data_IF_390971175016
#
_entry.id   IF_390971175016
#
_cell.length_a   1.000
_cell.length_b   1.000
_cell.length_c   1.000
_cell.angle_alpha   90.00
_cell.angle_beta   90.00
_cell.angle_gamma   90.00
#
_symmetry.space_group_name_H-M   'P 1'
#
loop_
_entity.id
_entity.type
_entity.pdbx_description
1 polymer ?
#
# COMPACT_ATOMS: atom_id res chain seq x y z
N UNK A 1 -27.87 -27.46 -36.73
CA UNK A 1 -26.77 -26.40 -36.78
C UNK A 1 -26.46 -26.37 -35.56
N UNK A 2 -25.13 -25.79 -35.32
CA UNK A 2 -24.27 -26.02 -34.59
C UNK A 2 -24.76 -25.60 -33.02
N UNK A 3 -23.92 -27.09 -32.48
CA UNK A 3 -23.67 -26.50 -30.76
C UNK A 3 -22.57 -25.90 -31.09
N UNK A 4 -22.21 -24.44 -30.29
CA UNK A 4 -21.28 -24.14 -30.07
C UNK A 4 -20.82 -24.46 -28.65
N UNK A 5 -19.72 -25.46 -28.34
CA UNK A 5 -19.27 -25.78 -27.37
C UNK A 5 -18.16 -24.54 -27.28
N UNK A 6 -18.26 -23.71 -26.50
CA UNK A 6 -17.32 -22.50 -25.58
C UNK A 6 -16.21 -23.38 -25.13
N UNK A 7 -14.80 -23.01 -25.58
CA UNK A 7 -13.56 -23.36 -25.19
C UNK A 7 -13.51 -22.09 -24.05
N UNK A 8 -13.47 -23.09 -22.95
CA UNK A 8 -13.09 -22.10 -21.55
C UNK A 8 -11.56 -21.60 -22.18
N UNK A 9 -11.30 -20.18 -22.24
CA UNK A 9 -10.43 -19.61 -22.24
C UNK A 9 -9.20 -20.05 -20.72
N UNK A 10 -7.93 -20.29 -21.43
CA UNK A 10 -6.89 -20.80 -20.37
C UNK A 10 -6.65 -19.62 -19.50
N UNK A 11 -6.80 -20.04 -18.02
CA UNK A 11 -6.41 -19.18 -17.30
C UNK A 11 -5.24 -18.80 -16.46
N UNK A 12 -4.26 -19.77 -17.54
CA UNK A 12 -2.73 -19.71 -17.16
C UNK A 12 -2.04 -18.73 -18.11
N UNK A 13 -1.21 -17.65 -17.40
CA UNK A 13 -0.29 -17.49 -18.14
C UNK A 13 1.23 -17.37 -18.20
N UNK A 14 1.44 -17.51 -19.45
CA UNK A 14 3.34 -18.16 -20.01
C UNK A 14 3.80 -17.10 -20.02
N UNK A 15 5.05 -17.14 -19.50
CA UNK A 15 5.90 -15.97 -19.96
C UNK A 15 7.48 -16.78 -20.01
N UNK A 16 8.91 -16.14 -20.17
CA UNK A 16 9.85 -15.88 -20.18
C UNK A 16 10.59 -15.16 -19.18
N UNK A 17 10.97 -15.75 -17.79
CA UNK A 17 11.70 -15.17 -16.63
C UNK A 17 13.18 -15.43 -16.78
N UNK A 18 14.16 -14.51 -16.92
CA UNK A 18 15.68 -14.35 -16.41
C UNK A 18 15.97 -14.88 -14.89
N UNK A 19 14.95 -14.43 -13.86
CA UNK A 19 15.40 -14.52 -12.48
C UNK A 19 14.98 -16.55 -12.35
N UNK A 20 15.47 -17.13 -11.21
CA UNK A 20 15.46 -18.39 -10.78
C UNK A 20 13.82 -18.09 -10.13
N UNK A 21 12.92 -19.20 -9.72
CA UNK A 21 12.62 -19.74 -8.60
C UNK A 21 13.11 -19.18 -7.24
N UNK A 22 12.36 -18.01 -6.89
CA UNK A 22 12.50 -17.21 -5.05
C UNK A 22 12.06 -18.41 -4.02
N UNK A 23 11.04 -19.43 -3.93
CA UNK A 23 10.84 -20.40 -3.95
C UNK A 23 11.53 -21.69 -3.40
N UNK A 24 11.51 -22.43 -4.22
CA UNK A 24 12.32 -23.58 -4.47
C UNK A 24 12.83 -24.16 -5.85
N UNK A 25 13.85 -24.37 -6.24
CA UNK A 25 14.52 -25.37 -7.30
C UNK A 25 15.47 -26.85 -7.02
N UNK A 26 14.72 -27.24 -7.45
CA UNK A 26 15.17 -28.55 -7.51
C UNK A 26 15.72 -29.26 -9.26
N UNK A 27 17.13 -29.33 -9.18
CA UNK A 27 18.32 -30.11 -10.27
C UNK A 27 18.43 -31.15 -10.28
N UNK A 28 17.78 -32.02 -11.58
CA UNK A 28 18.33 -33.41 -11.71
C UNK A 28 19.09 -33.45 -12.39
N UNK A 29 20.12 -34.59 -12.31
CA UNK A 29 21.70 -34.38 -13.05
C UNK A 29 21.44 -35.37 -14.22
N UNK A 30 20.20 -36.34 -14.24
CA UNK A 30 19.73 -37.60 -14.99
C UNK A 30 18.46 -37.74 -15.03
N UNK A 31 17.62 -36.76 -16.24
CA UNK A 31 16.15 -37.17 -16.24
C UNK A 31 16.03 -38.35 -16.53
N UNK A 32 16.72 -38.78 -17.13
CA UNK A 32 16.21 -40.91 -17.70
C UNK A 32 16.17 -41.71 -16.56
N UNK A 33 17.12 -41.24 -15.74
CA UNK A 33 16.89 -42.35 -14.47
C UNK A 33 15.95 -41.51 -13.58
N UNK A 34 15.97 -40.16 -13.20
CA UNK A 34 14.80 -39.65 -12.60
C UNK A 34 13.22 -40.07 -12.93
N UNK A 35 13.17 -40.16 -14.25
CA UNK A 35 12.01 -40.89 -14.74
C UNK A 35 11.63 -42.43 -14.85
N UNK A 36 12.71 -43.12 -14.70
CA UNK A 36 12.27 -44.35 -14.42
C UNK A 36 12.84 -44.98 -12.99
N UNK A 37 12.69 -44.01 -12.16
CA UNK A 37 12.64 -44.03 -10.64
C UNK A 37 11.40 -43.65 -10.19
N UNK A 38 10.90 -43.05 -10.88
CA UNK A 38 9.15 -42.17 -10.96
C UNK A 38 8.34 -43.47 -10.92
N UNK A 39 8.60 -44.12 -11.83
CA UNK A 39 7.39 -45.89 -12.33
C UNK A 39 7.45 -46.09 -10.52
N UNK A 40 8.48 -46.47 -10.07
CA UNK A 40 8.47 -47.00 -8.26
C UNK A 40 7.55 -46.16 -7.35
N UNK A 41 7.07 -45.01 -7.19
CA UNK A 41 6.57 -44.11 -6.54
C UNK A 41 5.10 -43.23 -7.28
N UNK A 42 4.95 -44.03 -7.64
CA UNK A 42 3.12 -43.92 -8.23
C UNK A 42 3.18 -42.66 -9.49
N UNK A 43 4.44 -42.79 -9.96
CA UNK A 43 4.82 -41.93 -11.43
C UNK A 43 5.23 -40.50 -11.05
N UNK A 44 5.63 -39.97 -9.42
CA UNK A 44 6.06 -39.20 -9.19
C UNK A 44 7.21 -39.28 -8.19
N UNK A 45 7.60 -37.79 -8.17
CA UNK A 45 8.87 -37.22 -7.59
C UNK A 45 7.97 -36.38 -6.56
N UNK A 46 8.02 -36.65 -4.80
CA UNK A 46 8.08 -34.95 -4.06
C UNK A 46 9.54 -35.03 -3.62
N UNK A 47 9.34 -33.71 -3.77
CA UNK A 47 10.53 -33.13 -2.98
C UNK A 47 10.87 -32.91 -1.21
N UNK A 48 12.14 -32.26 -0.96
CA UNK A 48 12.72 -32.33 0.47
C UNK A 48 11.32 -30.86 0.72
N UNK A 49 11.01 -31.05 2.14
CA UNK A 49 9.97 -29.51 2.55
C UNK A 49 10.74 -28.58 2.24
N UNK A 50 10.65 -27.53 1.75
CA UNK A 50 10.94 -26.37 1.56
C UNK A 50 9.82 -25.09 2.45
N UNK A 51 10.34 -23.83 2.89
CA UNK A 51 9.34 -23.12 3.78
C UNK A 51 9.44 -21.63 2.32
N UNK A 52 8.07 -21.39 2.54
CA UNK A 52 7.78 -20.66 1.65
C UNK A 52 6.66 -19.22 2.59
N UNK A 53 6.32 -18.20 2.81
CA UNK A 53 5.48 -17.21 3.24
C UNK A 53 5.04 -17.76 4.56
N UNK A 54 5.52 -18.32 5.79
CA UNK A 54 5.39 -19.19 7.07
C UNK A 54 5.15 -20.06 7.08
N UNK A 55 4.92 -21.03 5.87
CA UNK A 55 4.57 -22.53 5.65
C UNK A 55 5.46 -23.42 5.56
N UNK A 56 4.99 -24.94 5.27
CA UNK A 56 6.30 -25.72 4.88
C UNK A 56 5.12 -26.34 3.51
N UNK A 57 6.14 -26.33 2.72
CA UNK A 57 5.66 -26.96 1.22
C UNK A 57 6.15 -28.12 0.39
N UNK A 58 6.03 -29.02 -0.20
CA UNK A 58 6.78 -30.00 -1.28
C UNK A 58 6.43 -29.47 -2.51
N UNK A 59 7.26 -29.74 -3.12
CA UNK A 59 7.13 -29.51 -5.11
C UNK A 59 7.02 -31.28 -5.28
N UNK A 60 5.92 -31.28 -6.10
CA UNK A 60 5.91 -32.95 -6.95
C UNK A 60 5.68 -32.91 -8.03
N UNK A 61 6.49 -33.93 -8.86
CA UNK A 61 6.69 -33.56 -10.17
C UNK A 61 6.21 -34.95 -10.67
N UNK A 62 5.43 -35.06 -12.11
CA UNK A 62 5.15 -36.26 -12.62
C UNK A 62 5.80 -35.79 -14.41
N UNK A 63 7.07 -36.66 -14.31
CA UNK A 63 7.61 -36.39 -15.51
C UNK A 63 7.28 -37.23 -16.75
N UNK A 64 6.21 -38.11 -16.41
CA UNK A 64 5.13 -38.43 -17.59
C UNK A 64 3.82 -37.97 -17.43
N UNK A 65 3.73 -37.29 -16.70
CA UNK A 65 2.08 -36.52 -16.26
C UNK A 65 1.26 -37.30 -15.22
N UNK A 66 0.34 -36.90 -14.83
CA UNK A 66 -0.83 -37.23 -13.60
C UNK A 66 -1.13 -37.83 -14.48
N UNK A 67 -1.49 -39.15 -14.62
CA UNK A 67 -2.96 -39.89 -15.17
C UNK A 67 -4.10 -39.93 -14.59
N UNK A 68 -4.04 -39.23 -13.24
CA UNK A 68 -5.10 -39.17 -12.26
C UNK A 68 -5.97 -37.97 -12.75
N UNK A 69 -5.00 -36.68 -13.16
CA UNK A 69 -5.34 -35.50 -13.61
C UNK A 69 -5.32 -35.20 -14.94
N UNK A 70 -5.83 -35.77 -16.32
CA UNK A 70 -5.53 -35.98 -17.28
C UNK A 70 -3.94 -35.18 -17.88
N UNK A 71 -2.94 -35.24 -16.94
CA UNK A 71 -1.83 -34.73 -18.02
C UNK A 71 -0.85 -35.63 -18.34
N UNK A 72 -1.12 -36.78 -18.92
CA UNK A 72 -0.43 -37.80 -19.66
C UNK A 72 0.13 -37.30 -20.99
N UNK A 73 1.26 -37.63 -21.03
CA UNK A 73 2.25 -37.00 -21.79
C UNK A 73 2.66 -35.59 -21.48
N UNK A 74 2.32 -34.95 -20.84
CA UNK A 74 2.82 -33.44 -20.42
C UNK A 74 3.90 -33.73 -18.67
N UNK A 75 4.70 -33.04 -19.01
CA UNK A 75 5.20 -32.81 -17.34
C UNK A 75 4.07 -32.13 -16.62
N UNK A 76 3.89 -32.53 -15.52
CA UNK A 76 2.67 -32.02 -14.18
C UNK A 76 3.33 -31.77 -13.55
N UNK A 77 3.05 -30.51 -12.72
CA UNK A 77 3.80 -30.11 -11.36
C UNK A 77 2.93 -29.21 -10.18
N UNK A 78 3.03 -29.65 -9.51
CA UNK A 78 1.90 -29.97 -7.83
C UNK A 78 3.26 -29.10 -6.62
N UNK A 79 2.08 -28.41 -5.85
CA UNK A 79 2.50 -27.81 -4.78
C UNK A 79 1.78 -28.77 -3.73
N UNK A 80 2.32 -29.78 -2.69
CA UNK A 80 1.73 -29.41 -1.37
C UNK A 80 2.13 -29.45 -0.11
N UNK A 81 0.72 -28.48 0.27
CA UNK A 81 0.67 -28.15 2.38
C UNK A 81 1.07 -28.83 3.01
N UNK A 82 2.38 -28.59 3.65
CA UNK A 82 1.94 -29.83 5.36
C UNK A 82 1.20 -29.83 6.01
N UNK A 83 0.33 -30.57 6.17
CA UNK A 83 -0.64 -30.52 7.38
C UNK A 83 -0.41 -30.14 8.56
N UNK A 84 0.66 -30.41 9.16
CA UNK A 84 0.89 -29.73 10.36
C UNK A 84 0.69 -28.27 10.33
N UNK A 85 1.39 -27.72 9.25
CA UNK A 85 1.35 -26.20 8.99
C UNK A 85 -0.07 -25.43 8.67
N UNK A 86 -1.02 -26.30 8.75
CA UNK A 86 -2.93 -26.20 8.84
C UNK A 86 -3.03 -26.37 10.30
N UNK A 87 -2.34 -26.94 11.14
CA UNK A 87 -2.63 -27.64 12.30
C UNK A 87 -2.35 -26.69 13.65
N UNK A 88 -1.21 -25.86 12.99
CA UNK A 88 -0.80 -24.68 14.30
C UNK A 88 -1.81 -23.49 14.71
N UNK A 89 -3.19 -23.46 14.54
CA UNK A 89 -3.72 -22.76 14.51
C UNK A 89 -5.32 -23.10 14.63
N UNK A 90 -5.92 -23.27 15.82
CA UNK A 90 -7.43 -23.69 15.75
C UNK A 90 -8.48 -22.67 15.82
N UNK A 91 -8.91 -22.42 14.99
CA UNK A 91 -9.56 -23.49 13.57
C UNK A 91 -8.37 -23.97 12.91
N UNK A 92 -8.39 -25.03 11.79
CA UNK A 92 -7.90 -25.20 10.69
C UNK A 92 -7.99 -23.72 10.02
N UNK A 93 -6.29 -23.31 9.40
CA UNK A 93 -6.37 -22.44 9.24
C UNK A 93 -6.22 -22.66 7.05
N UNK A 94 -7.17 -21.81 6.86
CA UNK A 94 -7.10 -21.12 5.41
C UNK A 94 -5.78 -20.78 4.70
N UNK A 95 -4.92 -21.23 3.86
CA UNK A 95 -3.86 -20.58 3.30
C UNK A 95 -3.97 -19.89 1.93
N UNK A 96 -3.95 -19.11 1.63
CA UNK A 96 -4.01 -18.61 0.03
C UNK A 96 -2.74 -18.29 -0.27
N UNK A 97 -2.81 -18.94 -1.67
CA UNK A 97 -1.44 -18.78 -2.19
C UNK A 97 -1.45 -18.46 -3.58
N UNK A 98 -0.52 -17.61 -4.37
CA UNK A 98 -0.30 -17.67 -6.02
C UNK A 98 0.40 -18.91 -6.45
N UNK A 99 0.98 -19.28 -7.18
CA UNK A 99 1.41 -20.20 -7.65
C UNK A 99 2.21 -20.11 -8.68
N UNK A 100 3.35 -20.37 -9.22
CA UNK A 100 4.13 -20.25 -10.26
C UNK A 100 5.29 -20.96 -10.71
N UNK A 101 5.18 -22.30 -11.46
CA UNK A 101 5.81 -23.20 -11.95
C UNK A 101 7.05 -22.52 -12.88
N UNK A 102 8.02 -23.36 -13.01
CA UNK A 102 9.23 -23.20 -13.35
C UNK A 102 10.34 -24.23 -14.32
N UNK A 103 10.26 -23.90 -15.66
CA UNK A 103 10.97 -25.29 -16.02
C UNK A 103 12.23 -23.99 -16.77
N UNK A 104 13.31 -25.00 -16.62
CA UNK A 104 14.47 -23.92 -17.36
C UNK A 104 14.76 -24.00 -18.36
N UNK A 105 15.35 -23.47 -19.18
CA UNK A 105 15.50 -23.59 -20.48
C UNK A 105 17.25 -23.39 -20.95
N UNK A 106 17.72 -24.00 -21.16
CA UNK A 106 19.28 -23.80 -21.27
C UNK A 106 19.74 -23.31 -22.15
N UNK A 107 18.90 -23.13 -23.71
CA UNK A 107 19.30 -22.44 -24.85
C UNK A 107 18.90 -21.20 -24.76
N UNK A 108 17.66 -20.82 -24.18
CA UNK A 108 17.42 -19.12 -24.12
C UNK A 108 18.25 -18.55 -22.65
N UNK A 109 18.74 -19.30 -21.66
CA UNK A 109 19.64 -19.32 -20.56
C UNK A 109 18.15 -18.32 -19.83
N UNK A 110 16.81 -19.05 -19.69
CA UNK A 110 15.50 -17.98 -19.16
C UNK A 110 14.77 -19.23 -18.71
N UNK A 111 13.76 -19.44 -17.73
CA UNK A 111 12.80 -20.43 -17.24
C UNK A 111 11.22 -19.80 -17.99
N UNK A 112 11.04 -21.07 -18.10
CA UNK A 112 9.67 -21.01 -18.88
C UNK A 112 8.77 -21.11 -17.26
N UNK A 113 8.08 -19.88 -17.22
CA UNK A 113 7.11 -19.47 -15.99
C UNK A 113 5.89 -19.93 -16.58
N UNK A 114 5.13 -20.89 -15.82
CA UNK A 114 3.53 -20.43 -15.88
C UNK A 114 2.83 -20.26 -14.58
N UNK A 115 2.24 -19.57 -14.90
CA UNK A 115 0.95 -18.94 -13.19
C UNK A 115 -0.23 -19.15 -13.78
N UNK A 116 -0.51 -19.38 -12.46
CA UNK A 116 -2.27 -18.97 -12.73
C UNK A 116 -2.75 -18.30 -11.82
N UNK A 117 -3.51 -18.03 -12.53
CA UNK A 117 -4.31 -16.19 -12.35
C UNK A 117 -4.96 -16.37 -11.14
N UNK A 118 -5.72 -17.66 -10.34
CA UNK A 118 -6.49 -17.51 -9.35
C UNK A 118 -5.45 -18.00 -8.26
N UNK A 119 -5.54 -17.16 -6.67
CA UNK A 119 -5.38 -17.38 -5.87
C UNK A 119 -5.87 -18.88 -5.10
N UNK A 120 -4.64 -19.71 -5.01
CA UNK A 120 -5.51 -20.95 -4.56
C UNK A 120 -5.49 -21.23 -3.06
N UNK A 121 -6.16 -21.84 -2.75
CA UNK A 121 -7.14 -21.79 -1.32
C UNK A 121 -6.71 -23.70 -0.76
N UNK A 122 -5.69 -23.52 -0.34
CA UNK A 122 -5.34 -24.45 0.56
C UNK A 122 -5.88 -24.32 2.48
N UNK A 123 -6.51 -25.67 2.47
CA UNK A 123 -6.93 -26.18 3.81
C UNK A 123 -7.06 -27.47 4.15
N UNK A 124 -7.60 -28.42 5.13
CA UNK A 124 -7.25 -29.47 5.45
C UNK A 124 -7.91 -30.99 4.55
N UNK A 125 -8.86 -30.11 3.76
CA UNK A 125 -9.70 -31.16 2.76
C UNK A 125 -9.17 -30.67 1.28
N UNK A 126 -8.08 -29.80 0.95
CA UNK A 126 -7.36 -29.39 -0.10
C UNK A 126 -6.29 -29.02 0.15
N UNK A 127 -5.05 -29.81 -0.34
CA UNK A 127 -3.38 -29.54 0.47
C UNK A 127 -2.54 -29.33 -1.07
N UNK A 128 -3.51 -29.47 -2.03
CA UNK A 128 -2.62 -30.00 -3.31
C UNK A 128 -2.94 -29.14 -4.31
N UNK A 129 -2.38 -28.20 -5.27
CA UNK A 129 -2.71 -27.77 -5.89
C UNK A 129 -1.31 -27.52 -6.76
N UNK A 130 -1.91 -27.57 -8.36
CA UNK A 130 -0.66 -27.65 -9.58
C UNK A 130 -1.79 -27.81 -10.65
N UNK A 131 -0.69 -27.34 -12.08
CA UNK A 131 -0.98 -27.71 -13.32
C UNK A 131 -0.47 -29.27 -13.77
N UNK A 132 -1.22 -29.66 -14.28
CA UNK A 132 -1.32 -31.20 -15.59
C UNK A 132 -0.62 -30.80 -16.23
N UNK A 133 -0.72 -29.87 -16.92
CA UNK A 133 -0.10 -29.83 -18.38
C UNK A 133 0.63 -28.42 -18.64
N UNK A 134 1.94 -28.44 -17.90
CA UNK A 134 2.90 -27.49 -17.74
C UNK A 134 3.77 -27.66 -19.03
N UNK A 135 4.44 -28.67 -19.96
CA UNK A 135 4.83 -28.62 -21.41
C UNK A 135 4.81 -30.10 -21.40
N UNK A 136 4.31 -30.22 -22.80
CA UNK A 136 4.63 -31.35 -23.24
C UNK A 136 5.37 -32.52 -23.43
N UNK A 137 5.68 -33.66 -23.01
CA UNK A 137 7.09 -34.73 -22.79
C UNK A 137 7.68 -34.55 -24.12
N UNK A 138 7.00 -34.49 -24.65
CA UNK A 138 8.13 -34.87 -26.34
C UNK A 138 9.29 -33.00 -26.81
N UNK A 139 8.21 -32.44 -26.26
CA UNK A 139 8.71 -30.73 -25.85
C UNK A 139 10.07 -30.83 -25.18
N UNK A 140 9.43 -31.10 -24.15
CA UNK A 140 10.38 -31.25 -22.94
C UNK A 140 12.20 -32.24 -23.43
N UNK A 141 11.71 -32.96 -24.14
CA UNK A 141 12.89 -34.87 -23.99
C UNK A 141 13.30 -34.24 -25.59
N UNK A 142 13.03 -33.09 -26.60
CA UNK A 142 13.75 -33.05 -27.91
C UNK A 142 14.86 -32.01 -27.60
N UNK A 143 16.05 -32.61 -28.21
CA UNK A 143 17.44 -31.72 -27.50
C UNK A 143 17.66 -30.44 -27.86
N UNK A 144 16.65 -30.26 -28.90
CA UNK A 144 16.69 -28.93 -29.73
C UNK A 144 16.20 -27.80 -28.58
N UNK A 145 14.96 -28.29 -28.15
CA UNK A 145 14.23 -27.38 -27.15
C UNK A 145 15.07 -26.97 -26.37
N UNK A 146 16.24 -27.74 -25.29
CA UNK A 146 17.22 -27.00 -24.59
C UNK A 146 16.60 -27.40 -23.02
N UNK A 147 15.74 -27.95 -22.70
CA UNK A 147 15.41 -28.26 -21.62
C UNK A 147 16.31 -29.06 -20.71
N UNK A 148 16.03 -30.29 -21.63
CA UNK A 148 17.34 -31.15 -21.08
C UNK A 148 18.49 -30.33 -21.52
N UNK A 149 19.73 -30.46 -20.47
CA UNK A 149 21.17 -30.28 -21.35
C UNK A 149 22.69 -31.35 -20.76
N UNK A 150 23.58 -30.98 -20.86
CA UNK A 150 24.90 -31.29 -20.32
C UNK A 150 24.54 -32.68 -19.64
N UNK A 151 25.18 -33.94 -20.01
CA UNK A 151 24.65 -35.15 -19.09
C UNK A 151 23.18 -35.42 -19.24
N UNK A 152 22.38 -34.82 -19.47
CA UNK A 152 20.60 -35.30 -18.81
C UNK A 152 19.82 -34.52 -17.92
N UNK A 153 20.62 -33.35 -17.72
CA UNK A 153 20.43 -32.72 -16.86
C UNK A 153 18.99 -31.35 -17.20
N UNK A 154 18.17 -31.09 -15.62
CA UNK A 154 17.26 -30.37 -16.05
C UNK A 154 16.58 -29.47 -14.72
N UNK A 155 16.31 -28.73 -14.67
CA UNK A 155 15.92 -28.13 -13.62
C UNK A 155 14.59 -27.68 -13.47
N UNK A 156 13.55 -27.63 -12.38
CA UNK A 156 12.33 -27.50 -12.45
C UNK A 156 12.46 -26.71 -10.60
N UNK A 157 11.30 -25.93 -11.24
CA UNK A 157 11.16 -24.63 -9.83
C UNK A 157 9.57 -24.19 -9.31
N UNK A 158 9.47 -24.01 -8.14
CA UNK A 158 8.19 -23.09 -7.96
C UNK A 158 8.21 -21.91 -6.97
N UNK A 159 7.30 -20.98 -7.50
CA UNK A 159 7.04 -19.45 -6.24
C UNK A 159 6.06 -20.25 -5.59
N UNK A 160 6.12 -20.19 -4.40
CA UNK A 160 4.94 -20.38 -3.56
C UNK A 160 4.67 -18.59 -2.76
N UNK A 161 4.00 -18.29 -3.30
CA UNK A 161 3.29 -16.72 -2.53
C UNK A 161 2.32 -16.46 -1.87
N UNK A 162 2.57 -16.63 -0.31
CA UNK A 162 1.31 -16.66 0.42
C UNK A 162 0.87 -15.22 0.50
N UNK A 163 0.01 -15.70 0.64
CA UNK A 163 -1.20 -14.22 0.24
C UNK A 163 -1.89 -13.81 2.11
N UNK A 164 -0.85 -13.49 2.92
CA UNK A 164 -1.38 -12.99 4.38
C UNK A 164 -2.99 -12.63 4.37
N UNK A 165 -4.08 -12.08 5.01
CA UNK A 165 -4.52 -11.40 5.40
C UNK A 165 -4.18 -9.83 5.61
N UNK A 166 -5.47 -9.08 5.52
CA UNK A 166 -5.25 -7.51 5.59
C UNK A 166 -5.12 -7.08 7.02
N UNK A 167 -3.64 -7.17 6.96
CA UNK A 167 -3.18 -6.56 8.58
C UNK A 167 -3.26 -5.24 8.90
N UNK A 168 -3.07 -4.50 7.48
CA UNK A 168 -2.89 -3.13 7.86
C UNK A 168 -3.48 -2.14 6.80
N UNK A 169 -4.73 -1.34 7.59
CA UNK A 169 -5.07 -0.54 7.01
C UNK A 169 -5.14 0.82 7.41
N UNK A 170 -5.35 1.72 6.72
CA UNK A 170 -5.58 3.11 7.60
C UNK A 170 -7.38 3.61 6.71
N UNK A 171 -7.98 4.45 7.65
CA UNK A 171 -9.35 5.26 7.07
C UNK A 171 -8.63 6.96 7.67
N UNK A 172 -8.44 7.27 6.24
CA UNK A 172 -8.48 8.93 6.42
C UNK A 172 -9.73 9.49 6.42
N UNK A 173 -10.35 10.49 7.68
CA UNK A 173 -11.55 10.82 7.57
C UNK A 173 -11.47 12.27 7.49
N UNK A 174 -12.91 13.21 7.43
CA UNK A 174 -13.13 14.56 7.24
C UNK A 174 -13.70 14.95 8.20
N UNK A 175 -13.68 15.73 9.40
CA UNK A 175 -14.52 16.35 9.98
C UNK A 175 -15.00 17.88 9.40
N UNK A 176 -16.45 17.72 8.91
CA UNK A 176 -16.46 18.66 7.96
C UNK A 176 -17.70 19.72 8.93
N UNK A 177 -18.51 18.98 9.80
CA UNK A 177 -19.27 19.23 10.69
C UNK A 177 -19.47 19.71 12.24
N UNK A 178 -18.90 20.95 12.19
CA UNK A 178 -18.49 21.68 13.26
C UNK A 178 -19.47 22.47 14.11
N UNK A 179 -19.90 22.24 15.60
CA UNK A 179 -21.16 22.78 16.22
C UNK A 179 -20.64 24.20 16.09
N UNK A 180 -19.43 25.00 16.39
CA UNK A 180 -19.19 25.85 16.41
C UNK A 180 -17.72 25.86 15.38
N UNK A 181 -18.17 26.54 14.11
CA UNK A 181 -16.82 26.63 12.93
C UNK A 181 -16.16 27.40 13.18
N UNK A 182 -16.15 28.57 13.56
CA UNK A 182 -15.39 29.76 13.87
C UNK A 182 -14.56 30.08 15.07
N UNK A 183 -13.58 30.52 15.10
CA UNK A 183 -12.56 31.40 16.14
C UNK A 183 -12.23 32.71 15.85
N UNK A 184 -12.93 33.50 16.43
CA UNK A 184 -12.53 34.92 16.44
C UNK A 184 -11.46 35.50 17.70
N UNK A 185 -10.95 36.34 17.41
CA UNK A 185 -10.01 36.75 18.09
C UNK A 185 -9.91 38.48 17.71
N UNK A 186 -9.84 39.06 19.04
CA UNK A 186 -9.58 40.79 19.12
C UNK A 186 -8.37 41.35 19.71
N UNK A 187 -7.54 41.83 19.06
CA UNK A 187 -6.46 41.83 19.45
C UNK A 187 -6.69 43.80 19.24
N UNK A 188 -6.57 44.57 20.91
CA UNK A 188 -6.73 45.44 21.17
C UNK A 188 -5.53 46.39 21.04
N UNK A 189 -5.46 47.90 20.76
CA UNK A 189 -4.70 49.05 21.27
C UNK A 189 -3.13 48.16 19.82
N UNK A 190 -3.99 47.98 19.03
CA UNK A 190 -2.87 47.17 17.84
C UNK A 190 -1.84 48.08 17.38
N UNK A 191 -1.81 49.42 16.90
CA UNK A 191 -1.06 50.17 16.84
C UNK A 191 0.36 50.53 17.79
N UNK A 192 -0.17 49.93 18.94
CA UNK A 192 0.78 50.12 20.40
C UNK A 192 1.58 48.93 20.69
N UNK A 193 1.19 48.07 20.21
CA UNK A 193 1.98 46.61 20.35
C UNK A 193 3.41 46.91 20.13
N UNK A 194 4.35 46.28 21.04
CA UNK A 194 5.34 46.37 21.39
C UNK A 194 5.83 45.23 20.78
N UNK A 195 5.70 44.04 20.73
CA UNK A 195 5.47 42.81 20.37
C UNK A 195 5.99 42.59 19.27
N UNK A 196 6.32 41.57 18.50
CA UNK A 196 6.43 41.33 16.91
C UNK A 196 5.60 40.38 16.50
N UNK A 197 5.36 39.34 17.87
CA UNK A 197 4.26 38.46 17.29
C UNK A 197 3.32 38.89 18.62
N UNK A 198 1.73 38.18 17.88
CA UNK A 198 1.21 37.98 19.03
C UNK A 198 0.50 37.09 18.91
N UNK A 199 0.13 35.81 20.04
CA UNK A 199 -0.28 34.73 20.17
C UNK A 199 -2.13 34.44 20.83
N UNK A 200 -2.78 34.34 19.75
CA UNK A 200 -4.12 33.67 20.70
C UNK A 200 -4.25 32.86 21.54
N UNK A 201 -5.36 32.74 22.39
CA UNK A 201 -5.35 31.36 23.17
C UNK A 201 -5.80 30.64 22.09
N UNK A 202 -5.45 29.21 22.79
CA UNK A 202 -5.50 27.97 22.50
C UNK A 202 -7.29 27.58 22.43
N UNK A 203 -7.59 27.00 20.61
CA UNK A 203 -9.19 26.64 20.96
C UNK A 203 -9.13 25.48 20.12
N UNK A 204 -10.15 24.74 20.08
CA UNK A 204 -10.38 22.98 19.42
C UNK A 204 -11.32 22.99 18.80
N UNK A 205 -11.00 22.12 17.36
CA UNK A 205 -11.73 22.31 16.13
C UNK A 205 -11.39 21.09 15.76
N UNK A 206 -12.00 20.22 15.15
CA UNK A 206 -11.76 19.15 14.60
C UNK A 206 -11.01 17.77 15.33
N UNK A 207 -10.79 17.86 16.63
CA UNK A 207 -10.60 16.86 17.63
C UNK A 207 -9.30 17.44 17.57
N UNK A 208 -9.02 18.47 17.33
CA UNK A 208 -6.96 18.99 17.73
C UNK A 208 -7.07 20.31 18.34
N UNK A 209 -6.40 20.91 18.79
CA UNK A 209 -5.69 22.19 19.80
C UNK A 209 -5.24 22.73 18.52
N UNK A 210 -5.64 24.07 18.24
CA UNK A 210 -5.25 25.30 17.94
C UNK A 210 -4.66 26.30 18.35
N UNK A 211 -3.79 27.28 17.54
CA UNK A 211 -3.59 28.81 17.90
C UNK A 211 -3.27 29.54 16.73
N UNK A 212 -3.57 30.90 16.92
CA UNK A 212 -3.12 31.58 15.76
C UNK A 212 -2.06 32.69 16.27
N UNK A 213 -1.12 32.89 15.44
CA UNK A 213 -0.07 33.94 15.58
C UNK A 213 -0.36 34.60 14.65
N UNK A 214 -0.05 36.26 14.93
CA UNK A 214 -0.28 36.91 14.41
C UNK A 214 1.33 38.35 14.30
N UNK A 215 2.09 38.06 13.58
CA UNK A 215 2.31 39.20 13.14
C UNK A 215 2.12 40.85 13.24
N UNK A 216 2.07 41.67 13.81
CA UNK A 216 1.52 42.90 12.85
C UNK A 216 2.31 43.73 12.05
N UNK A 217 3.72 43.21 12.10
CA UNK A 217 4.29 44.31 10.84
C UNK A 217 5.22 43.48 10.13
N UNK A 218 4.59 41.97 9.99
CA UNK A 218 5.01 40.74 9.16
C UNK A 218 6.14 40.36 10.07
N UNK A 219 6.46 38.92 9.69
CA UNK A 219 7.81 38.15 10.41
C UNK A 219 8.68 38.70 9.73
N UNK A 220 9.79 38.24 9.70
CA UNK A 220 11.25 38.06 9.51
C UNK A 220 11.12 38.21 7.78
N UNK A 221 10.70 38.11 6.92
CA UNK A 221 10.61 37.57 5.33
C UNK A 221 9.46 38.44 4.58
N UNK A 222 9.13 39.45 5.31
CA UNK A 222 7.44 40.42 5.22
C UNK A 222 8.05 41.64 5.10
N UNK A 223 9.23 42.10 5.59
CA UNK A 223 9.75 43.60 4.66
C UNK A 223 9.24 44.74 5.67
N UNK A 224 8.36 44.67 6.66
CA UNK A 224 7.59 45.20 7.50
C UNK A 224 6.03 46.05 6.79
N UNK A 225 5.73 45.58 6.00
CA UNK A 225 4.89 46.04 5.43
C UNK A 225 3.47 44.98 5.05
N UNK A 226 3.35 43.91 5.50
CA UNK A 226 1.84 43.42 5.00
C UNK A 226 1.91 42.93 6.71
N UNK A 227 0.69 42.79 7.11
CA UNK A 227 0.35 41.54 8.74
C UNK A 227 0.64 40.30 7.84
N UNK A 228 1.33 39.22 9.02
CA UNK A 228 1.39 37.74 8.42
C UNK A 228 0.57 37.35 9.25
N UNK A 229 0.16 36.26 9.32
CA UNK A 229 -0.84 35.49 10.51
C UNK A 229 -0.71 33.81 9.72
N UNK A 230 -0.47 33.05 10.72
CA UNK A 230 -0.70 31.44 10.83
C UNK A 230 -1.62 30.87 11.60
N UNK A 231 -2.05 29.46 11.11
CA UNK A 231 -2.71 28.45 12.36
C UNK A 231 -1.41 27.51 12.54
N UNK A 232 -1.59 27.86 13.77
CA UNK A 232 -0.53 27.20 14.78
C UNK A 232 -1.49 25.70 14.83
N UNK A 233 -0.97 24.73 14.53
CA UNK A 233 -1.09 23.23 16.21
C UNK A 233 -0.38 23.34 16.90
N UNK A 234 -1.28 22.58 18.09
CA UNK A 234 -0.48 22.55 19.68
C UNK A 234 0.69 21.68 19.68
N UNK A 235 1.53 21.56 20.57
CA UNK A 235 2.44 20.52 20.53
C UNK A 235 1.82 19.05 21.11
N UNK A 236 0.67 19.37 21.76
CA UNK A 236 -0.13 18.06 22.52
C UNK A 236 -0.51 17.57 21.58
N UNK A 237 -0.63 18.31 20.16
CA UNK A 237 -1.81 17.09 19.34
C UNK A 237 -0.48 17.23 17.50
N UNK A 238 0.75 17.10 17.94
CA UNK A 238 1.68 17.10 17.24
C UNK A 238 1.61 15.78 16.20
N UNK A 239 1.57 15.42 14.87
CA UNK A 239 1.29 14.69 14.26
C UNK A 239 2.85 13.76 14.32
N UNK A 240 2.49 12.52 14.39
CA UNK A 240 3.71 11.08 14.41
C UNK A 240 4.60 11.70 13.12
N UNK A 241 5.71 10.59 13.16
CA UNK A 241 6.09 10.32 12.05
C UNK A 241 5.50 9.87 10.86
N UNK A 242 5.45 10.40 9.73
CA UNK A 242 4.72 10.08 8.34
C UNK A 242 2.86 9.91 8.53
N UNK A 243 2.47 10.95 9.96
CA UNK A 243 1.12 11.65 10.13
C UNK A 243 1.31 12.52 9.38
N UNK A 244 -0.10 13.06 8.50
CA UNK A 244 -0.43 14.23 7.81
C UNK A 244 -1.70 14.83 8.78
N UNK A 245 -2.52 16.03 8.44
CA UNK A 245 -3.15 16.59 9.07
C UNK A 245 -3.62 17.94 8.03
N UNK A 246 -5.03 17.75 7.46
CA UNK A 246 -5.14 18.72 6.18
C UNK A 246 -6.18 19.61 7.24
N UNK A 247 -6.15 20.53 7.04
CA UNK A 247 -7.48 21.67 7.04
C UNK A 247 -7.75 22.53 5.85
N UNK A 248 -8.76 22.79 5.96
CA UNK A 248 -9.50 23.74 4.75
C UNK A 248 -10.19 24.57 5.88
N UNK A 249 -9.85 26.02 5.63
CA UNK A 249 -10.09 26.73 6.71
C UNK A 249 -11.31 27.91 5.58
N UNK A 250 -11.20 29.28 6.16
CA UNK A 250 -11.37 30.78 5.49
C UNK A 250 -10.48 31.57 6.40
N UNK A 251 -9.23 32.34 6.47
CA UNK A 251 -9.13 32.99 6.98
C UNK A 251 -9.66 34.75 6.95
N UNK A 252 -10.26 35.36 8.12
CA UNK A 252 -10.81 36.43 7.84
C UNK A 252 -9.96 37.75 8.75
N UNK A 253 -9.88 38.93 8.30
CA UNK A 253 -10.13 39.72 8.75
C UNK A 253 -11.90 40.90 9.19
N UNK A 254 -12.18 41.12 10.21
CA UNK A 254 -13.38 41.33 10.08
C UNK A 254 -13.20 43.42 10.12
N UNK A 255 -13.84 43.63 8.70
CA UNK A 255 -14.40 44.83 8.72
C UNK A 255 -15.54 45.18 10.11
N UNK A 256 -15.58 46.02 11.08
CA UNK A 256 -15.84 46.75 12.04
C UNK A 256 -17.22 47.09 11.78
N UNK A 257 -17.83 47.93 9.88
CA UNK A 257 -18.76 48.13 9.74
C UNK A 257 -19.54 46.91 9.13
N UNK A 258 -19.22 45.96 9.07
CA UNK A 258 -19.88 44.71 8.70
C UNK A 258 -19.80 44.54 7.24
N UNK A 259 -19.67 45.41 6.67
CA UNK A 259 -19.91 45.73 5.29
C UNK A 259 -18.87 44.67 4.40
N UNK A 260 -17.29 44.60 4.26
CA UNK A 260 -16.78 43.69 3.48
C UNK A 260 -15.68 43.28 4.50
N UNK A 261 -15.64 42.12 4.64
CA UNK A 261 -14.92 41.34 5.61
C UNK A 261 -13.27 41.02 3.96
N UNK A 262 -12.49 40.91 4.75
CA UNK A 262 -11.34 40.51 3.93
C UNK A 262 -11.14 39.23 4.48
N UNK A 263 -11.12 38.25 3.07
CA UNK A 263 -10.48 36.69 3.24
C UNK A 263 -10.11 36.03 2.03
N UNK A 264 -9.29 34.91 2.99
CA UNK A 264 -8.15 33.80 2.06
C UNK A 264 -8.87 32.68 2.40
N UNK A 265 -8.88 31.88 1.47
CA UNK A 265 -8.85 30.25 1.74
C UNK A 265 -8.02 29.62 2.06
N UNK A 266 -7.78 29.00 3.34
CA UNK A 266 -6.67 27.88 3.83
C UNK A 266 -6.50 26.75 3.31
N UNK A 267 -5.53 26.10 2.75
CA UNK A 267 -5.79 24.79 2.29
C UNK A 267 -4.26 24.62 2.82
N UNK A 268 -3.91 23.34 4.11
CA UNK A 268 -2.89 23.24 4.21
C UNK A 268 -2.77 22.00 4.71
N UNK A 269 -1.74 21.08 4.68
CA UNK A 269 -1.01 19.83 5.23
C UNK A 269 -0.11 19.93 6.03
N UNK A 270 -0.53 19.73 7.81
CA UNK A 270 0.30 19.84 8.41
C UNK A 270 1.03 18.41 8.85
N UNK A 271 2.14 18.54 9.25
CA UNK A 271 3.46 16.97 9.46
C UNK A 271 4.29 17.61 10.58
N UNK A 272 5.14 16.63 10.97
CA UNK A 272 5.82 16.14 12.05
C UNK A 272 6.74 17.97 12.22
N UNK A 273 7.15 18.20 11.03
CA UNK A 273 7.96 19.09 10.90
C UNK A 273 7.52 21.02 10.73
N UNK A 274 6.20 20.48 10.25
CA UNK A 274 5.86 21.69 9.85
C UNK A 274 3.96 22.30 10.64
N UNK A 275 4.34 22.60 11.98
CA UNK A 275 3.06 22.79 12.64
C UNK A 275 2.42 24.15 12.46
N UNK A 276 3.20 24.97 11.96
CA UNK A 276 2.34 26.26 11.24
C UNK A 276 1.98 26.58 9.72
N UNK A 277 0.77 26.84 9.49
CA UNK A 277 0.80 27.24 8.02
C UNK A 277 0.23 28.38 8.11
N UNK A 278 0.42 29.24 6.66
CA UNK A 278 -0.25 30.70 6.67
C UNK A 278 0.36 31.29 5.96
N UNK A 279 0.44 32.84 5.74
CA UNK A 279 0.67 33.51 5.20
C UNK A 279 1.96 34.63 5.90
N UNK A 280 3.08 34.96 5.04
CA UNK A 280 3.54 35.47 5.21
C UNK A 280 3.31 37.27 4.80
N UNK A 281 2.82 37.26 3.43
CA UNK A 281 2.01 38.33 3.15
C UNK A 281 0.52 38.29 3.33
N UNK A 282 -0.16 38.39 4.40
CA UNK A 282 -2.19 38.23 4.28
C UNK A 282 -2.61 39.68 3.56
N UNK A 283 -2.31 40.37 4.31
CA UNK A 283 -2.93 41.73 4.43
C UNK A 283 -2.13 43.08 3.97
N UNK A 284 -1.93 43.95 3.39
CA UNK A 284 -1.52 45.17 3.44
C UNK A 284 -1.42 46.21 5.02
N UNK A 285 -0.22 46.59 5.84
CA UNK A 285 -0.86 47.50 6.75
C UNK A 285 -1.36 49.16 6.31
N UNK A 286 -1.32 49.68 5.15
CA UNK A 286 -1.74 50.51 5.14
C UNK A 286 -3.39 50.33 4.49
N UNK A 287 -3.74 49.26 4.13
CA UNK A 287 -5.17 49.09 3.89
C UNK A 287 -5.92 48.48 5.42
N UNK A 288 -5.38 47.61 5.77
CA UNK A 288 -5.01 47.44 7.48
C UNK A 288 -5.75 48.56 8.05
N UNK A 289 -5.20 49.67 8.03
CA UNK A 289 -5.07 50.86 8.87
C UNK A 289 -6.69 52.01 8.57
N UNK A 290 -6.91 51.54 7.20
CA UNK A 290 -7.93 52.49 6.39
C UNK A 290 -9.21 51.92 6.56
N UNK A 291 -9.53 50.50 6.95
CA UNK A 291 -10.45 50.11 6.51
C UNK A 291 -10.89 48.93 7.89
N UNK A 292 -9.79 48.24 8.59
CA UNK A 292 -10.26 47.35 9.50
C UNK A 292 -10.07 47.75 10.93
N UNK A 293 -9.42 48.58 11.59
CA UNK A 293 -9.54 49.12 12.74
C UNK A 293 -10.66 49.65 13.09
N UNK A 294 -11.29 49.36 14.34
CA UNK A 294 -12.64 49.88 15.05
C UNK A 294 -12.15 51.47 15.63
N UNK A 295 -12.56 52.07 15.86
CA UNK A 295 -12.81 53.10 16.92
C UNK A 295 -11.88 53.02 18.25
N UNK A 296 -11.63 52.04 18.45
CA UNK A 296 -10.86 51.67 20.07
C UNK A 296 -9.47 51.15 19.31
N UNK A 297 -9.01 51.34 18.04
CA UNK A 297 -7.93 50.50 17.61
C UNK A 297 -7.52 48.84 17.22
N UNK A 298 -8.99 48.24 17.47
CA UNK A 298 -8.89 46.68 17.73
C UNK A 298 -9.00 46.19 16.38
N UNK A 299 -8.27 45.11 16.17
CA UNK A 299 -8.26 44.25 15.23
C UNK A 299 -9.11 42.80 15.36
N UNK A 300 -9.81 42.41 14.62
CA UNK A 300 -10.60 41.56 14.87
C UNK A 300 -10.13 40.82 13.86
N UNK A 301 -9.70 39.12 13.49
CA UNK A 301 -9.71 38.51 13.16
C UNK A 301 -10.47 36.72 13.62
N UNK A 302 -11.03 36.30 12.35
CA UNK A 302 -11.76 35.23 12.43
C UNK A 302 -11.27 33.79 11.52
N UNK A 303 -11.52 32.72 12.00
CA UNK A 303 -10.79 31.60 11.17
C UNK A 303 -12.21 30.90 10.83
N UNK A 304 -12.54 30.34 10.08
CA UNK A 304 -13.73 29.69 9.99
C UNK A 304 -13.53 28.53 8.89
N UNK A 305 -13.19 27.08 10.22
CA UNK A 305 -13.10 25.36 9.84
C UNK A 305 -14.09 25.29 8.94
N UNK A 306 -13.38 24.66 7.28
CA UNK A 306 -14.71 24.10 6.92
C UNK A 306 -14.19 22.23 6.70
N UNK A 307 -13.06 21.81 6.65
CA UNK A 307 -12.57 20.88 7.33
C UNK A 307 -11.50 20.54 8.00
N UNK A 308 -11.70 19.21 8.62
CA UNK A 308 -9.91 18.75 8.98
C UNK A 308 -10.07 17.64 9.26
N UNK A 309 -8.80 16.58 8.34
CA UNK A 309 -8.80 15.22 8.48
C UNK A 309 -7.93 14.96 9.52
N UNK A 310 -8.86 13.41 10.04
CA UNK A 310 -8.28 12.50 11.06
C UNK A 310 -7.57 10.91 10.47
N UNK A 311 -6.54 10.63 10.55
CA UNK A 311 -5.83 9.35 10.23
C UNK A 311 -6.57 8.66 11.44
N UNK A 312 -6.96 7.34 10.96
CA UNK A 312 -6.61 6.04 12.29
C UNK A 312 -6.17 5.13 11.74
N UNK A 313 -5.21 4.76 11.93
CA UNK A 313 -4.08 3.91 11.56
C UNK A 313 -4.21 2.21 12.94
N UNK A 314 -4.90 0.78 11.88
CA UNK A 314 -5.21 0.13 12.83
C UNK A 314 -4.38 -0.90 12.37
N UNK A 315 -3.11 -0.91 13.39
CA UNK A 315 -2.14 -1.98 13.09
C UNK A 315 -2.70 -3.59 13.64
N UNK A 316 -3.23 -4.54 12.97
CA UNK A 316 -3.25 -5.90 13.87
C UNK A 316 -2.04 -6.29 14.31
N UNK A 317 -1.73 -5.84 15.52
CA UNK A 317 -0.41 -6.42 15.61
C UNK A 317 -0.64 -7.89 16.45
#
# INVERSE_FOLDING_TARGET
MGSDLSAAASTNVRTLREHPPSSYSLKIHNFSQFEKSTVSSDHKYKSRIFSSGGYNWRLIIYPQGNGKDNGSGYISMYVEIESESLMVLTPPTEVFAEIRFFVYNKKENKYRTIQDIEVKRFNALKTVWGLQQILPCDTFSNPENGYIFEGGQCEFGVDVIVSLPLTNWEVLSYTEKFSDSKFSWAIKNFSELKENVQTSKSFSMGGKKWFLKLYPKGDSRADGKCLSIFLCLADCDKPKPDEKIFVQANFRVLDPRGSNHFQRQFNYWYNEQHLGGGWIQFLSLPELRKVYFDKEDTLKVEIEFKAVSATKYSPII
#
